data_IF_710427239965
#
_entry.id   IF_710427239965
#
_cell.length_a   1.000
_cell.length_b   1.000
_cell.length_c   1.000
_cell.angle_alpha   90.00
_cell.angle_beta   90.00
_cell.angle_gamma   90.00
#
_symmetry.space_group_name_H-M   'P 1'
#
loop_
_entity.id
_entity.type
_entity.pdbx_description
1 polymer ?
#
# COMPACT_ATOMS: atom_id res chain seq x y z
N UNK A 1 7.05 -27.43 32.67
CA UNK A 1 5.70 -27.16 32.79
C UNK A 1 5.41 -26.28 33.47
N UNK A 2 3.75 -25.52 33.49
CA UNK A 2 3.66 -24.60 34.35
C UNK A 2 3.67 -23.51 34.48
N UNK A 3 3.50 -22.33 34.00
CA UNK A 3 1.64 -21.41 34.28
C UNK A 3 1.61 -20.52 35.56
N UNK A 4 2.05 -19.13 35.71
CA UNK A 4 1.35 -18.46 36.54
C UNK A 4 0.42 -17.42 35.49
N UNK A 5 -0.32 -17.14 35.35
CA UNK A 5 -1.03 -16.07 34.65
C UNK A 5 -1.72 -15.12 35.84
N UNK A 6 -2.28 -14.10 35.76
CA UNK A 6 -2.65 -12.64 36.04
C UNK A 6 -1.85 -11.90 36.80
N UNK A 7 -2.02 -10.57 37.00
CA UNK A 7 -3.20 -9.91 36.40
C UNK A 7 -2.93 -8.07 36.39
N UNK A 8 -2.91 -7.24 35.88
CA UNK A 8 -4.28 -6.09 35.47
C UNK A 8 -3.08 -5.38 36.23
N UNK A 9 -2.95 -3.98 35.23
CA UNK A 9 -3.44 -2.70 35.64
C UNK A 9 -3.62 -1.84 34.89
N UNK A 10 -4.93 -1.29 33.94
CA UNK A 10 -4.97 -0.46 33.03
C UNK A 10 -4.25 0.93 33.94
N UNK A 11 -3.29 1.80 32.92
CA UNK A 11 -3.38 3.17 33.19
C UNK A 11 -3.15 3.93 31.72
N UNK A 12 -4.84 4.65 31.51
CA UNK A 12 -5.10 4.92 30.42
C UNK A 12 -4.81 6.29 31.24
N UNK A 13 -3.73 7.09 30.19
CA UNK A 13 -3.66 8.80 30.85
C UNK A 13 -3.81 9.49 29.61
N UNK A 14 -4.52 9.95 29.58
CA UNK A 14 -5.12 10.61 28.20
C UNK A 14 -4.22 12.09 28.30
N UNK A 15 -3.49 12.07 26.96
CA UNK A 15 -2.44 13.20 26.80
C UNK A 15 -2.87 13.61 25.28
N UNK A 16 -4.16 14.26 24.93
CA UNK A 16 -4.47 15.00 23.77
C UNK A 16 -4.02 16.34 23.82
N UNK A 17 -2.95 17.04 23.03
CA UNK A 17 -2.42 18.23 22.85
C UNK A 17 -1.75 18.10 21.32
N UNK A 18 -2.73 17.82 20.27
CA UNK A 18 -2.34 18.59 18.59
C UNK A 18 -1.07 19.15 19.13
N UNK A 19 0.00 19.47 17.95
CA UNK A 19 -0.22 19.45 16.71
C UNK A 19 1.28 19.52 16.02
N UNK A 20 1.34 19.20 14.91
CA UNK A 20 2.20 19.50 13.43
C UNK A 20 3.59 19.37 13.89
N UNK A 21 4.13 18.90 13.03
CA UNK A 21 5.51 18.82 12.33
C UNK A 21 6.33 17.68 12.46
N UNK A 22 7.16 17.01 10.87
CA UNK A 22 8.08 16.56 11.06
C UNK A 22 7.58 14.88 11.01
N UNK A 23 7.21 14.08 9.62
CA UNK A 23 7.41 13.21 8.72
C UNK A 23 7.91 11.84 9.25
N UNK A 24 7.64 10.96 9.44
CA UNK A 24 8.51 9.89 9.95
C UNK A 24 7.36 9.05 11.33
N UNK A 25 6.33 8.92 10.60
CA UNK A 25 5.17 7.77 11.33
C UNK A 25 5.06 6.88 10.48
N UNK A 26 5.97 5.64 10.05
CA UNK A 26 5.01 4.53 9.40
C UNK A 26 3.90 3.96 10.42
N UNK A 27 3.21 3.93 10.07
CA UNK A 27 1.62 3.44 9.80
C UNK A 27 2.17 1.69 10.78
N UNK A 28 2.16 2.34 12.25
CA UNK A 28 2.28 0.61 12.79
C UNK A 28 0.58 0.52 13.08
N UNK A 29 -0.13 -0.14 12.20
CA UNK A 29 -1.95 -0.55 12.67
C UNK A 29 -1.33 -1.88 12.04
N UNK A 30 -1.29 -2.83 13.12
CA UNK A 30 -2.33 -3.83 13.44
C UNK A 30 -3.34 -3.91 12.74
N UNK A 31 -3.75 -4.19 11.49
CA UNK A 31 -5.19 -4.58 10.74
C UNK A 31 -5.11 -6.04 11.33
N UNK A 32 -6.45 -6.00 11.89
CA UNK A 32 -7.19 -7.18 12.22
C UNK A 32 -6.79 -8.36 11.44
N UNK A 33 -6.67 -9.60 11.68
CA UNK A 33 -7.28 -11.01 11.47
C UNK A 33 -8.28 -10.92 11.42
N UNK A 34 -9.05 -11.04 9.84
CA UNK A 34 -10.77 -11.13 9.83
C UNK A 34 -11.74 -10.15 9.48
N UNK A 35 -10.99 -9.45 8.83
CA UNK A 35 -11.61 -8.09 8.16
C UNK A 35 -11.10 -7.90 6.54
N UNK A 36 -12.16 -8.51 5.32
CA UNK A 36 -11.96 -8.19 4.00
C UNK A 36 -11.09 -6.65 3.83
N UNK A 37 -9.89 -7.44 3.93
CA UNK A 37 -8.98 -5.68 3.30
C UNK A 37 -9.20 -5.86 1.94
N UNK A 38 -9.41 -4.75 1.69
CA UNK A 38 -9.41 -3.90 -0.02
C UNK A 38 -8.29 -2.29 0.12
N UNK A 39 -8.21 -2.06 -0.92
CA UNK A 39 -7.13 -1.21 -0.98
C UNK A 39 -6.63 -0.95 -2.31
N UNK A 40 -6.07 0.56 -2.86
CA UNK A 40 -6.13 1.19 -3.84
C UNK A 40 -4.34 1.85 -3.76
N UNK A 41 -3.69 0.95 -4.92
CA UNK A 41 -2.09 1.02 -5.18
C UNK A 41 -2.25 1.43 -6.50
N UNK A 42 -1.68 2.95 -6.47
CA UNK A 42 -1.13 3.79 -7.47
C UNK A 42 0.70 3.69 -7.45
N UNK A 43 0.84 2.92 -8.82
CA UNK A 43 2.27 2.61 -9.21
C UNK A 43 2.68 3.94 -10.35
N UNK A 44 3.90 4.00 -10.20
CA UNK A 44 4.68 5.11 -11.67
C UNK A 44 5.41 4.38 -12.12
N UNK A 45 5.65 5.21 -13.61
CA UNK A 45 6.76 3.99 -14.34
C UNK A 45 7.26 5.15 -15.51
N UNK A 46 8.26 5.07 -16.05
CA UNK A 46 8.83 6.37 -16.68
C UNK A 46 9.83 4.97 -17.66
N UNK A 47 9.77 5.71 -19.08
CA UNK A 47 11.08 5.11 -19.63
C UNK A 47 10.97 5.99 -21.29
N UNK A 48 11.65 5.48 -21.60
CA UNK A 48 11.93 5.74 -23.50
C UNK A 48 11.05 5.29 -24.25
N UNK A 49 9.67 3.96 -23.86
CA UNK A 49 8.74 3.17 -24.61
C UNK A 49 7.62 3.30 -23.55
N UNK A 50 6.67 3.17 -24.46
CA UNK A 50 4.97 3.59 -23.60
C UNK A 50 4.84 2.11 -22.80
N UNK A 51 5.28 1.29 -23.44
CA UNK A 51 5.17 -0.54 -22.99
C UNK A 51 6.12 -0.41 -21.69
N UNK A 52 7.15 0.02 -21.99
CA UNK A 52 8.40 -0.53 -20.77
C UNK A 52 7.64 0.34 -19.31
N UNK A 53 7.38 1.84 -19.37
CA UNK A 53 6.74 2.56 -18.90
C UNK A 53 5.75 2.17 -17.73
N UNK A 54 4.85 1.57 -18.53
CA UNK A 54 3.63 0.64 -17.74
C UNK A 54 3.82 -0.28 -17.49
N UNK A 55 4.99 -1.23 -17.82
CA UNK A 55 5.50 -2.41 -16.52
C UNK A 55 5.79 -1.84 -15.60
N UNK A 56 6.80 -0.40 -15.87
CA UNK A 56 7.34 -0.10 -14.51
C UNK A 56 6.44 0.71 -13.51
N UNK A 57 5.11 0.70 -13.91
CA UNK A 57 4.32 1.41 -13.02
C UNK A 57 3.45 0.30 -12.38
N UNK A 58 3.11 -0.43 -13.32
CA UNK A 58 2.40 -1.71 -12.95
C UNK A 58 3.66 -2.53 -11.47
N UNK A 59 4.70 -2.54 -11.66
CA UNK A 59 5.54 -3.71 -10.71
C UNK A 59 5.71 -2.88 -9.61
N UNK A 60 5.79 -1.20 -9.84
CA UNK A 60 5.66 -0.38 -8.64
C UNK A 60 4.13 -0.27 -7.98
N UNK A 61 3.10 -0.74 -8.69
CA UNK A 61 1.94 -0.79 -8.03
C UNK A 61 1.86 -1.73 -7.45
N UNK A 62 1.97 -3.07 -7.91
CA UNK A 62 2.29 -4.43 -7.32
C UNK A 62 3.51 -4.84 -6.09
N UNK A 63 4.51 -3.82 -6.27
CA UNK A 63 5.13 -4.33 -4.98
C UNK A 63 4.59 -3.33 -3.95
N UNK A 64 3.79 -2.40 -3.86
CA UNK A 64 2.59 -1.65 -2.94
C UNK A 64 2.06 -2.18 -2.20
N UNK A 65 1.41 -3.09 -3.17
CA UNK A 65 0.47 -4.36 -2.77
C UNK A 65 1.00 -5.10 -1.68
N UNK A 66 1.58 -5.83 -2.64
CA UNK A 66 2.65 -6.77 -1.62
C UNK A 66 3.26 -6.48 -0.23
N UNK A 67 3.76 -5.52 -0.05
CA UNK A 67 3.98 -4.27 0.74
C UNK A 67 2.89 -3.92 1.86
N UNK A 68 1.39 -4.09 1.58
CA UNK A 68 0.37 -4.28 2.43
C UNK A 68 -0.04 -5.70 2.67
N UNK A 69 0.58 -6.71 2.45
CA UNK A 69 0.04 -8.43 2.40
C UNK A 69 -1.01 -8.60 1.61
N UNK A 70 -0.74 -8.13 0.28
CA UNK A 70 -2.12 -8.43 -0.73
C UNK A 70 -1.19 -9.33 -1.49
N UNK A 71 -1.57 -10.64 -1.86
CA UNK A 71 -1.14 -10.89 -3.58
C UNK A 71 -1.36 -10.58 -4.59
N UNK A 72 -0.29 -9.52 -5.42
CA UNK A 72 -0.35 -8.82 -6.29
C UNK A 72 -1.21 -9.58 -7.79
N UNK A 73 -0.69 -10.75 -7.86
CA UNK A 73 -1.18 -11.84 -8.69
C UNK A 73 -3.04 -12.10 -8.60
N UNK A 74 -3.23 -12.68 -7.38
CA UNK A 74 -4.69 -13.46 -6.81
C UNK A 74 -5.47 -12.29 -6.83
N UNK A 75 -5.18 -11.46 -5.86
CA UNK A 75 -6.26 -10.33 -4.79
C UNK A 75 -5.91 -8.90 -6.43
N UNK A 76 -4.86 -8.54 -6.41
CA UNK A 76 -5.18 -7.04 -7.28
C UNK A 76 -5.63 -7.25 -9.07
N UNK A 77 -6.21 -6.21 -9.42
CA UNK A 77 -6.67 -6.07 -10.25
C UNK A 77 -6.24 -4.54 -11.21
N UNK A 78 -5.74 -4.79 -11.95
CA UNK A 78 -5.68 -3.16 -12.88
C UNK A 78 -6.95 -2.76 -12.72
N UNK A 79 -7.36 -1.33 -12.30
CA UNK A 79 -8.23 -0.45 -12.52
C UNK A 79 -8.38 0.44 -13.89
N UNK A 80 -7.32 1.31 -13.57
CA UNK A 80 -6.79 1.80 -14.39
C UNK A 80 -5.03 2.06 -14.71
N UNK A 81 -5.30 2.33 -16.02
CA UNK A 81 -3.43 2.84 -16.51
C UNK A 81 -3.79 3.59 -17.57
N UNK A 82 -2.65 4.52 -17.72
CA UNK A 82 -2.43 6.11 -18.42
C UNK A 82 -1.11 6.22 -18.92
N UNK A 83 -1.03 6.71 -19.91
CA UNK A 83 0.42 6.62 -20.57
C UNK A 83 -0.03 8.09 -21.40
N UNK A 84 1.08 8.88 -20.48
CA UNK A 84 1.15 10.30 -21.18
C UNK A 84 2.74 10.53 -22.06
N UNK A 85 2.75 10.92 -22.61
CA UNK A 85 4.10 11.27 -23.55
C UNK A 85 4.86 12.55 -23.01
N UNK A 86 6.01 13.09 -22.56
CA UNK A 86 6.02 13.70 -21.96
C UNK A 86 7.48 14.74 -23.10
N UNK A 87 7.86 13.93 -23.55
CA UNK A 87 8.93 14.74 -25.12
C UNK A 87 8.91 13.30 -25.89
N UNK A 88 9.59 13.36 -26.99
CA UNK A 88 9.39 12.63 -28.38
C UNK A 88 10.25 11.04 -28.19
N UNK A 89 10.91 11.08 -26.87
CA UNK A 89 11.79 9.60 -26.57
C UNK A 89 11.27 9.59 -25.02
N UNK A 90 10.41 10.30 -24.16
CA UNK A 90 10.17 9.66 -22.93
C UNK A 90 8.63 9.85 -22.53
N UNK A 91 7.89 8.65 -21.89
CA UNK A 91 7.06 8.53 -21.43
C UNK A 91 6.70 8.21 -20.30
N UNK A 92 5.84 9.05 -19.51
CA UNK A 92 5.68 8.22 -18.07
C UNK A 92 4.23 7.66 -18.17
N UNK A 93 4.13 6.84 -17.35
CA UNK A 93 2.51 6.26 -16.87
C UNK A 93 2.53 6.09 -15.50
N UNK A 94 1.49 5.73 -15.12
CA UNK A 94 0.72 5.69 -13.80
C UNK A 94 -0.57 4.49 -13.79
N UNK A 95 -0.43 3.47 -13.33
CA UNK A 95 -1.26 2.61 -13.19
C UNK A 95 -2.14 2.20 -11.80
N UNK A 96 -3.39 1.80 -11.52
CA UNK A 96 -3.83 2.13 -10.28
C UNK A 96 -4.54 0.15 -10.30
N UNK A 97 -3.60 -0.56 -9.48
CA UNK A 97 -4.43 -1.46 -9.13
C UNK A 97 -5.67 -1.40 -7.84
N UNK A 98 -6.57 -1.74 -7.98
CA UNK A 98 -7.76 -2.54 -6.75
C UNK A 98 -7.28 -4.18 -6.09
N UNK A 99 -6.96 -3.78 -4.93
CA UNK A 99 -6.70 -5.37 -4.55
C UNK A 99 -7.71 -5.10 -3.51
N UNK A 100 -8.31 -6.75 -3.40
CA UNK A 100 -9.33 -7.07 -2.51
C UNK A 100 -8.93 -8.36 -2.04
N UNK A 101 -8.96 -8.37 -0.80
CA UNK A 101 -8.76 -10.36 -0.45
C UNK A 101 -10.18 -10.55 0.39
N UNK A 102 -10.85 -11.72 0.10
CA UNK A 102 -11.57 -12.43 0.47
C UNK A 102 -11.78 -13.08 1.85
N UNK A 103 -10.48 -13.22 2.64
CA UNK A 103 -9.96 -13.66 3.70
C UNK A 103 -10.76 -13.13 4.99
#
# INVERSE_FOLDING_TARGET
>A
MRTFRKALAATAVAGAFTASLLAGAAPASAASEGTNASGWYTGYGSSSTSSLALMWAQDDAEWKAELAGFNSFLDCRVTYSNVQQISQYYYSATVQLYCYNFN
#
